data_IF_573224857261
#
_entry.id   IF_573224857261
#
_cell.length_a   1.000
_cell.length_b   1.000
_cell.length_c   1.000
_cell.angle_alpha   90.00
_cell.angle_beta   90.00
_cell.angle_gamma   90.00
#
_symmetry.space_group_name_H-M   'P 1'
#
loop_
_entity.id
_entity.type
_entity.pdbx_description
1 polymer ?
#
# COMPACT_ATOMS: atom_id res chain seq x y z
N UNK A 1 -2.18 8.34 -15.01
CA UNK A 1 -2.13 7.11 -15.43
C UNK A 1 -2.91 5.95 -14.88
N UNK A 2 -2.55 4.61 -15.39
CA UNK A 2 -3.28 3.83 -14.80
C UNK A 2 -1.93 2.84 -14.64
N UNK A 3 -2.85 2.13 -13.55
CA UNK A 3 -1.91 0.78 -12.82
C UNK A 3 -1.36 -0.22 -13.31
N UNK A 4 -0.72 -0.46 -13.37
CA UNK A 4 -0.08 -2.15 -14.35
C UNK A 4 -0.43 -2.87 -13.51
N UNK A 5 -0.52 -4.07 -14.14
CA UNK A 5 -0.57 -5.33 -13.65
C UNK A 5 0.62 -5.49 -13.05
N UNK A 6 0.59 -6.31 -11.16
CA UNK A 6 1.77 -6.97 -10.89
C UNK A 6 2.09 -8.27 -10.79
N UNK A 7 3.39 -8.68 -10.80
CA UNK A 7 3.76 -9.78 -10.58
C UNK A 7 3.49 -10.26 -9.07
N UNK A 8 3.10 -11.56 -8.84
CA UNK A 8 2.98 -11.76 -7.40
C UNK A 8 4.46 -12.92 -7.18
N UNK A 9 4.86 -12.45 -6.09
CA UNK A 9 5.98 -12.73 -5.48
C UNK A 9 5.92 -14.12 -4.12
N UNK A 10 7.67 -14.68 -4.27
CA UNK A 10 7.57 -15.26 -2.97
C UNK A 10 8.80 -16.12 -3.25
N UNK A 11 9.05 -17.55 -2.57
CA UNK A 11 10.49 -17.99 -2.41
C UNK A 11 10.10 -19.32 -2.82
N UNK A 12 10.72 -20.48 -3.40
CA UNK A 12 10.99 -21.45 -4.21
C UNK A 12 11.88 -22.21 -3.12
N UNK A 13 11.55 -23.34 -2.75
CA UNK A 13 12.58 -24.07 -2.38
C UNK A 13 12.55 -25.25 -2.90
N UNK A 14 13.33 -25.28 -3.44
CA UNK A 14 14.22 -26.82 -3.72
C UNK A 14 14.85 -27.74 -3.39
N UNK A 15 14.25 -29.02 -3.64
CA UNK A 15 14.69 -30.22 -2.44
C UNK A 15 15.22 -31.43 -3.24
N UNK A 16 16.51 -32.58 -2.83
CA UNK A 16 16.98 -33.59 -2.78
C UNK A 16 16.39 -34.78 -2.03
N UNK A 17 16.77 -35.88 -2.57
CA UNK A 17 16.02 -37.61 -1.81
C UNK A 17 16.84 -38.00 -0.94
N UNK A 18 18.52 -37.09 -1.09
CA UNK A 18 19.24 -37.04 0.21
C UNK A 18 20.58 -36.10 0.04
N UNK A 19 21.28 -35.71 0.85
CA UNK A 19 21.98 -34.74 1.01
C UNK A 19 22.88 -34.95 -0.60
N UNK A 20 23.34 -33.71 -0.65
CA UNK A 20 23.73 -33.76 -2.06
C UNK A 20 25.19 -34.10 -1.98
N UNK A 21 25.87 -34.70 -2.56
CA UNK A 21 27.41 -34.89 -2.42
C UNK A 21 28.18 -33.85 -2.88
N UNK A 22 27.97 -32.80 -3.43
CA UNK A 22 28.69 -32.11 -4.61
C UNK A 22 27.64 -31.08 -4.87
N UNK A 23 27.99 -29.74 -4.68
CA UNK A 23 27.34 -28.77 -4.90
C UNK A 23 26.10 -28.31 -6.12
N UNK A 24 24.95 -28.10 -5.90
CA UNK A 24 24.47 -27.98 -6.99
C UNK A 24 23.85 -26.65 -7.53
N UNK A 25 23.89 -26.57 -8.67
CA UNK A 25 23.27 -25.04 -9.36
C UNK A 25 21.90 -24.91 -9.63
N UNK A 26 20.93 -24.00 -8.94
CA UNK A 26 19.96 -23.85 -9.64
C UNK A 26 19.86 -22.18 -9.97
N UNK A 27 19.88 -22.34 -11.73
CA UNK A 27 20.44 -20.95 -12.28
C UNK A 27 19.06 -20.00 -11.84
N UNK A 28 18.72 -18.47 -12.16
CA UNK A 28 18.01 -17.55 -11.84
C UNK A 28 16.96 -18.50 -13.62
N UNK A 29 15.67 -17.95 -13.84
CA UNK A 29 15.06 -17.96 -14.58
C UNK A 29 14.28 -19.85 -14.69
N UNK A 30 14.83 -20.41 -13.45
CA UNK A 30 14.33 -21.75 -13.38
C UNK A 30 12.79 -21.73 -12.97
N UNK A 31 12.30 -22.21 -14.00
CA UNK A 31 10.66 -22.40 -13.96
C UNK A 31 10.23 -23.51 -13.47
N UNK A 32 9.14 -23.43 -12.20
CA UNK A 32 8.36 -24.54 -11.65
C UNK A 32 6.87 -23.81 -11.69
N UNK A 33 6.04 -24.50 -11.41
CA UNK A 33 4.22 -24.18 -11.73
C UNK A 33 3.25 -25.06 -11.11
N UNK A 34 2.12 -24.56 -10.81
CA UNK A 34 1.18 -25.35 -10.15
C UNK A 34 0.85 -26.33 -11.28
N UNK A 35 -0.74 -26.69 -10.92
CA UNK A 35 -0.98 -28.13 -11.61
C UNK A 35 -1.51 -27.09 -12.16
N UNK A 36 -2.34 -26.35 -12.12
CA UNK A 36 -3.40 -25.00 -12.94
C UNK A 36 -2.27 -24.72 -14.44
N UNK A 37 -0.58 -24.93 -14.39
CA UNK A 37 -0.07 -24.51 -14.86
C UNK A 37 0.42 -22.52 -14.98
N UNK A 38 0.50 -22.47 -13.84
CA UNK A 38 1.06 -21.02 -13.63
C UNK A 38 2.03 -21.45 -13.26
N UNK A 39 3.01 -20.39 -13.73
CA UNK A 39 4.49 -20.49 -13.87
C UNK A 39 5.06 -19.36 -13.13
N UNK A 40 6.14 -19.82 -12.13
CA UNK A 40 6.92 -18.90 -11.49
C UNK A 40 8.20 -19.21 -12.13
N UNK A 41 8.98 -18.19 -12.05
CA UNK A 41 10.96 -18.19 -12.06
C UNK A 41 11.07 -17.80 -10.95
N UNK A 42 12.81 -18.29 -10.53
CA UNK A 42 13.70 -17.60 -10.08
C UNK A 42 14.34 -16.58 -10.05
N UNK A 43 14.54 -15.61 -9.34
CA UNK A 43 14.89 -14.32 -9.72
C UNK A 43 16.65 -13.96 -9.54
N UNK A 44 17.17 -14.85 -8.58
CA UNK A 44 18.79 -15.17 -8.61
C UNK A 44 19.18 -16.92 -8.90
N UNK A 45 19.94 -16.65 -8.80
CA UNK A 45 20.98 -18.42 -8.66
C UNK A 45 21.01 -18.75 -7.88
N UNK A 46 21.24 -19.90 -7.26
CA UNK A 46 21.69 -20.10 -5.37
C UNK A 46 21.86 -21.43 -5.88
N UNK A 47 22.72 -21.73 -4.97
CA UNK A 47 24.06 -23.47 -5.12
C UNK A 47 23.35 -23.89 -3.84
N UNK A 48 22.54 -25.37 -3.85
CA UNK A 48 22.44 -26.29 -2.56
C UNK A 48 23.96 -26.75 -2.27
N UNK A 49 24.13 -26.27 -1.45
CA UNK A 49 25.83 -26.77 -0.37
C UNK A 49 26.22 -28.49 -0.47
N UNK A 50 26.83 -28.98 -0.70
CA UNK A 50 27.21 -30.32 -0.22
C UNK A 50 27.41 -30.52 1.10
N UNK A 51 26.47 -32.04 1.47
CA UNK A 51 25.57 -31.86 2.64
C UNK A 51 23.93 -31.48 2.83
N UNK A 52 24.04 -30.54 2.43
CA UNK A 52 22.54 -29.51 2.30
C UNK A 52 21.51 -30.62 1.48
N UNK A 53 20.08 -30.91 1.72
CA UNK A 53 18.93 -31.42 1.44
C UNK A 53 17.84 -30.59 0.53
N UNK A 54 18.13 -28.84 1.16
CA UNK A 54 17.56 -28.17 0.14
C UNK A 54 17.90 -26.83 0.32
N UNK A 55 17.36 -25.36 -0.57
CA UNK A 55 17.80 -24.72 -1.13
C UNK A 55 16.52 -23.62 -0.79
N UNK A 56 16.71 -22.67 -0.92
CA UNK A 56 15.65 -21.97 -0.90
C UNK A 56 15.94 -20.58 -1.99
N UNK A 57 15.15 -19.89 -2.54
CA UNK A 57 15.26 -18.75 -3.60
C UNK A 57 13.95 -17.64 -3.37
N UNK A 58 14.36 -16.59 -3.87
CA UNK A 58 13.31 -15.58 -4.46
C UNK A 58 12.77 -15.91 -5.86
N UNK A 59 11.55 -15.79 -5.92
CA UNK A 59 10.94 -16.10 -7.39
C UNK A 59 9.53 -15.32 -7.07
N UNK A 60 8.96 -15.28 -8.50
CA UNK A 60 7.96 -14.22 -9.35
C UNK A 60 7.26 -15.14 -10.06
N UNK A 61 5.75 -14.73 -10.42
CA UNK A 61 5.23 -15.26 -11.35
C UNK A 61 5.70 -14.78 -12.68
N UNK A 62 5.82 -15.33 -13.70
CA UNK A 62 5.90 -14.75 -14.93
C UNK A 62 5.04 -14.45 -15.72
N UNK A 63 3.92 -14.14 -15.50
CA UNK A 63 2.79 -13.26 -15.76
C UNK A 63 2.66 -11.91 -14.95
N UNK A 64 1.96 -10.95 -14.71
CA UNK A 64 1.60 -10.51 -13.92
C UNK A 64 -0.18 -10.84 -14.06
N UNK A 65 -0.40 -10.49 -12.73
CA UNK A 65 -2.33 -10.87 -12.76
C UNK A 65 -1.83 -11.58 -11.15
N UNK A 66 -3.61 -11.58 -10.50
CA UNK A 66 -4.02 -12.27 -9.36
C UNK A 66 -3.69 -14.00 -10.05
N UNK A 67 -3.96 -14.29 -10.78
CA UNK A 67 -3.65 -15.10 -11.29
C UNK A 67 -2.19 -16.26 -10.49
N UNK A 68 -1.28 -15.01 -10.54
CA UNK A 68 0.23 -15.20 -9.60
C UNK A 68 -0.23 -15.64 -8.02
N UNK A 69 -1.18 -15.43 -8.02
CA UNK A 69 -1.02 -15.32 -6.02
C UNK A 69 -1.48 -17.39 -5.66
N UNK A 70 -0.82 -17.57 -5.70
CA UNK A 70 -0.74 -19.21 -5.47
C UNK A 70 -0.46 -19.16 -3.84
N UNK A 71 -1.30 -20.31 -2.82
CA UNK A 71 -1.16 -21.21 -2.06
C UNK A 71 0.19 -22.06 -1.59
N UNK A 72 0.17 -21.62 -0.23
CA UNK A 72 1.75 -22.44 0.30
C UNK A 72 1.46 -23.93 -0.28
N UNK A 73 2.50 -24.26 -0.49
CA UNK A 73 2.68 -26.04 -1.56
C UNK A 73 1.62 -26.25 -2.73
N UNK A 74 1.24 -25.28 -3.61
CA UNK A 74 0.58 -25.73 -4.40
C UNK A 74 2.18 -25.42 -5.93
N UNK A 75 3.05 -25.13 -5.83
CA UNK A 75 4.11 -25.15 -6.42
C UNK A 75 4.86 -26.29 -6.76
N UNK A 76 4.52 -27.36 -7.87
CA UNK A 76 5.11 -28.88 -7.21
C UNK A 76 5.70 -29.33 -8.38
N UNK A 77 5.44 -28.74 -9.88
CA UNK A 77 6.54 -29.32 -10.93
C UNK A 77 7.34 -28.32 -11.37
N UNK A 78 8.48 -28.68 -11.90
CA UNK A 78 9.65 -28.17 -12.67
C UNK A 78 9.11 -28.14 -14.36
N UNK A 79 9.23 -27.21 -14.97
CA UNK A 79 9.65 -26.97 -16.63
C UNK A 79 10.54 -28.12 -16.98
N UNK A 80 11.69 -27.66 -16.11
CA UNK A 80 13.21 -28.30 -16.59
C UNK A 80 13.65 -28.54 -14.85
N UNK A 81 13.95 -29.66 -14.62
CA UNK A 81 14.45 -29.91 -13.28
C UNK A 81 16.08 -29.59 -13.44
N UNK A 82 16.55 -28.85 -12.40
CA UNK A 82 18.06 -28.91 -12.45
C UNK A 82 18.48 -30.10 -11.91
N UNK A 83 19.75 -30.37 -12.68
CA UNK A 83 20.44 -31.39 -12.24
C UNK A 83 20.40 -31.62 -10.62
N UNK A 84 20.26 -33.06 -10.44
CA UNK A 84 20.36 -33.20 -8.99
C UNK A 84 19.03 -32.99 -7.72
N UNK A 85 18.10 -32.31 -8.29
CA UNK A 85 17.18 -31.42 -7.54
C UNK A 85 16.12 -32.57 -8.11
N UNK A 86 14.85 -32.98 -6.79
CA UNK A 86 14.37 -33.38 -7.42
C UNK A 86 12.87 -33.28 -7.04
N UNK A 87 12.84 -32.18 -6.18
CA UNK A 87 11.53 -31.43 -6.05
C UNK A 87 11.64 -30.12 -5.88
N UNK A 88 10.60 -29.44 -6.09
CA UNK A 88 10.46 -27.99 -5.77
C UNK A 88 9.16 -27.67 -4.91
N UNK A 89 8.97 -26.85 -4.39
CA UNK A 89 7.77 -26.19 -3.31
C UNK A 89 7.31 -24.68 -3.20
N UNK A 90 6.69 -24.22 -2.54
CA UNK A 90 7.01 -23.06 -2.50
C UNK A 90 6.15 -23.03 -0.70
N UNK A 91 7.28 -23.08 0.51
CA UNK A 91 7.06 -23.16 1.60
C UNK A 91 5.85 -22.14 2.17
N UNK A 92 5.79 -20.78 1.43
CA UNK A 92 4.61 -19.61 1.86
C UNK A 92 3.99 -19.41 0.35
N UNK A 93 2.63 -18.63 0.68
CA UNK A 93 2.30 -18.00 -0.49
C UNK A 93 3.23 -17.08 -1.00
N UNK A 94 2.56 -17.15 -2.48
CA UNK A 94 3.03 -15.66 -3.23
C UNK A 94 1.95 -15.46 -3.65
N UNK A 95 2.37 -14.17 -3.06
CA UNK A 95 1.49 -12.87 -2.86
C UNK A 95 1.68 -11.37 -3.84
N UNK A 96 0.64 -10.26 -3.57
CA UNK A 96 1.13 -9.06 -4.29
C UNK A 96 0.85 -8.98 -5.89
N UNK A 97 0.34 -10.33 -6.70
CA UNK A 97 -0.40 -10.46 -8.00
C UNK A 97 -1.06 -9.44 -7.86
N UNK A 98 -1.51 -8.49 -8.99
CA UNK A 98 -2.42 -7.44 -9.48
C UNK A 98 -3.01 -7.59 -10.78
N UNK A 99 -4.44 -7.35 -10.86
CA UNK A 99 -4.57 -7.17 -12.27
C UNK A 99 -3.94 -5.81 -12.76
N UNK A 100 -4.13 -5.70 -13.92
CA UNK A 100 -4.21 -4.24 -14.48
C UNK A 100 -5.28 -3.49 -14.17
N UNK A 101 -4.98 -1.94 -13.89
CA UNK A 101 -6.44 -1.66 -13.71
C UNK A 101 -7.72 -1.28 -14.62
N UNK A 102 -8.51 -1.48 -14.49
CA UNK A 102 -9.98 -1.54 -15.18
C UNK A 102 -9.95 -0.32 -16.04
N UNK A 103 -10.67 0.51 -16.94
CA UNK A 103 -11.51 1.80 -17.54
C UNK A 103 -12.02 2.01 -16.23
N UNK A 104 -13.12 1.44 -15.79
CA UNK A 104 -14.06 1.79 -14.60
C UNK A 104 -13.52 2.15 -13.38
N UNK A 105 -12.21 1.36 -12.29
CA UNK A 105 -11.22 1.74 -11.33
C UNK A 105 -10.70 2.84 -11.70
N UNK A 106 -9.74 3.30 -13.03
CA UNK A 106 -9.60 4.20 -13.61
C UNK A 106 -10.26 5.88 -13.31
N UNK A 107 -11.65 5.52 -13.90
CA UNK A 107 -12.86 6.44 -14.01
C UNK A 107 -12.92 7.27 -12.81
N UNK A 108 -13.20 5.86 -12.08
CA UNK A 108 -13.79 6.23 -10.40
C UNK A 108 -12.78 6.91 -9.60
N UNK A 109 -11.14 6.36 -9.95
CA UNK A 109 -9.93 7.60 -8.85
C UNK A 109 -9.90 8.33 -9.35
N UNK A 110 -10.25 8.80 -10.90
CA UNK A 110 -9.63 10.03 -11.67
C UNK A 110 -10.58 11.31 -10.81
N UNK A 111 -11.96 10.59 -11.02
CA UNK A 111 -13.05 11.11 -10.29
C UNK A 111 -12.91 11.41 -8.77
N UNK A 112 -12.27 10.91 -8.27
CA UNK A 112 -12.38 11.08 -6.80
C UNK A 112 -11.14 12.19 -6.48
N UNK A 113 -10.05 11.39 -7.55
CA UNK A 113 -9.04 12.86 -7.24
C UNK A 113 -9.53 14.33 -7.45
N UNK A 114 -10.41 14.66 -8.51
CA UNK A 114 -10.84 15.58 -8.47
C UNK A 114 -11.66 16.28 -7.64
N UNK A 115 -12.41 15.43 -7.03
CA UNK A 115 -13.27 15.80 -5.72
C UNK A 115 -12.69 16.21 -4.41
N UNK A 116 -11.43 15.38 -4.45
CA UNK A 116 -10.26 16.03 -3.68
C UNK A 116 -9.67 16.66 -3.86
N UNK A 117 -9.54 17.53 -5.19
CA UNK A 117 -8.51 18.42 -5.11
C UNK A 117 -9.45 19.85 -4.60
N UNK A 118 -8.45 20.80 -3.52
CA UNK A 118 -8.31 22.04 -2.89
C UNK A 118 -8.91 23.25 -4.03
N UNK A 119 -10.13 23.44 -3.82
CA UNK A 119 -10.87 24.61 -5.07
C UNK A 119 -11.37 25.38 -4.16
N UNK A 120 -11.10 25.93 -2.81
CA UNK A 120 -11.73 27.10 -1.81
C UNK A 120 -12.76 26.35 -1.61
N UNK A 121 -13.29 25.74 -1.67
CA UNK A 121 -15.19 25.14 -1.36
C UNK A 121 -15.11 23.52 -1.17
N UNK A 122 -14.15 22.97 -0.79
CA UNK A 122 -14.12 21.74 -0.32
C UNK A 122 -13.53 21.49 1.04
N UNK A 123 -13.98 20.20 2.09
CA UNK A 123 -13.04 20.23 3.23
C UNK A 123 -11.97 19.92 2.76
N UNK A 124 -11.20 19.38 2.09
CA UNK A 124 -9.49 19.18 1.75
C UNK A 124 -9.45 20.67 0.87
N UNK A 125 -9.61 21.44 0.91
CA UNK A 125 -9.08 22.84 0.94
C UNK A 125 -8.53 23.22 2.51
N UNK A 126 -9.34 23.02 3.42
CA UNK A 126 -9.40 24.00 4.59
C UNK A 126 -8.51 22.78 5.58
N UNK A 127 -8.75 21.52 5.41
CA UNK A 127 -7.81 20.86 6.20
C UNK A 127 -6.49 20.85 5.47
N UNK A 128 -5.97 20.95 4.30
CA UNK A 128 -4.89 21.14 3.66
C UNK A 128 -4.10 22.89 3.92
N UNK A 129 -4.98 23.44 4.17
CA UNK A 129 -4.45 24.95 4.23
C UNK A 129 -4.09 25.29 6.14
N UNK A 130 -4.76 24.23 6.87
CA UNK A 130 -4.20 24.01 8.27
C UNK A 130 -3.19 23.53 8.40
N UNK A 131 -3.08 22.05 7.97
CA UNK A 131 -1.97 21.27 7.86
C UNK A 131 -0.87 21.96 7.34
N UNK A 132 -0.40 22.66 6.65
CA UNK A 132 0.43 23.45 6.16
C UNK A 132 0.86 24.45 7.11
N UNK A 133 0.43 24.72 8.50
CA UNK A 133 0.98 25.44 9.47
C UNK A 133 1.98 24.19 10.62
N UNK A 134 3.16 24.02 10.64
CA UNK A 134 3.58 23.78 11.27
C UNK A 134 3.45 23.09 12.60
N UNK A 135 3.19 23.76 13.17
CA UNK A 135 2.28 23.77 15.08
C UNK A 135 1.29 23.26 14.62
N UNK A 136 0.30 22.85 13.53
CA UNK A 136 -1.03 21.86 13.62
C UNK A 136 -0.46 20.77 13.38
N UNK A 137 -1.20 19.65 14.35
CA UNK A 137 -0.92 18.08 14.57
C UNK A 137 -2.08 17.65 13.76
N UNK A 138 -3.52 18.11 13.61
CA UNK A 138 -4.46 17.77 13.35
C UNK A 138 -5.29 18.78 13.16
N UNK A 139 -6.48 18.65 11.46
CA UNK A 139 -7.06 19.54 11.67
C UNK A 139 -8.20 18.73 11.01
N UNK A 140 -9.67 18.55 11.52
CA UNK A 140 -11.32 18.40 11.26
C UNK A 140 -11.77 19.62 10.47
N UNK A 141 -12.59 19.54 9.35
CA UNK A 141 -13.47 20.49 8.89
C UNK A 141 -14.96 19.40 9.00
N UNK A 142 -15.88 20.69 9.53
CA UNK A 142 -17.02 20.85 9.72
C UNK A 142 -17.85 21.06 9.00
N UNK A 143 -18.77 20.52 7.86
CA UNK A 143 -19.55 21.55 6.96
C UNK A 143 -20.84 21.91 7.41
N UNK A 144 -21.21 23.18 7.58
CA UNK A 144 -22.34 23.89 8.02
C UNK A 144 -22.93 23.04 9.09
N UNK A 145 -21.82 24.19 10.10
CA UNK A 145 -22.17 23.26 11.56
C UNK A 145 -23.63 24.74 12.17
N UNK A 146 -23.25 25.77 11.70
CA UNK A 146 -24.24 26.99 12.14
C UNK A 146 -25.05 27.33 10.56
N UNK A 147 -25.05 26.08 9.65
CA UNK A 147 -25.86 26.71 8.71
C UNK A 147 -25.30 26.65 7.39
N UNK A 148 -25.96 26.95 6.29
CA UNK A 148 -25.56 27.09 4.73
C UNK A 148 -24.14 28.02 4.40
N UNK A 149 -23.71 28.16 3.94
CA UNK A 149 -22.27 28.56 4.06
C UNK A 149 -20.98 28.62 5.02
N UNK A 150 -21.73 27.96 6.04
CA UNK A 150 -20.52 27.77 7.22
C UNK A 150 -19.84 26.71 7.21
N UNK A 151 -18.60 27.16 7.57
CA UNK A 151 -17.19 26.28 7.87
C UNK A 151 -16.69 26.03 9.51
N UNK A 152 -16.68 25.65 10.08
CA UNK A 152 -15.90 25.60 10.95
C UNK A 152 -13.98 24.19 10.54
N UNK A 153 -13.42 24.83 10.88
CA UNK A 153 -11.84 24.47 11.38
C UNK A 153 -11.27 24.27 12.28
N UNK A 154 -11.76 22.86 13.07
CA UNK A 154 -11.31 22.35 14.43
C UNK A 154 -9.77 22.08 14.16
N UNK A 155 -8.62 22.65 15.13
CA UNK A 155 -7.32 22.51 14.88
C UNK A 155 -6.69 22.50 16.34
N UNK A 156 -6.07 21.18 16.05
CA UNK A 156 -4.95 20.85 17.17
C UNK A 156 -3.90 20.75 17.14
N UNK A 157 -2.71 20.79 18.29
CA UNK A 157 -1.28 20.89 18.37
C UNK A 157 -0.79 19.90 18.83
N UNK A 158 0.24 19.23 18.81
CA UNK A 158 0.61 18.07 19.47
C UNK A 158 0.90 18.29 21.07
N UNK A 159 0.88 19.68 21.31
CA UNK A 159 0.22 20.00 23.01
C UNK A 159 -1.11 19.93 23.30
N UNK A 160 -1.91 19.73 21.98
CA UNK A 160 -3.25 19.53 22.44
C UNK A 160 -3.80 21.21 21.92
N UNK A 161 -4.64 21.49 22.78
CA UNK A 161 -5.34 23.15 22.46
C UNK A 161 -4.32 24.00 22.03
N UNK A 162 -4.43 24.96 20.78
CA UNK A 162 -3.81 25.43 20.27
C UNK A 162 -4.02 27.15 20.65
N UNK A 163 -2.96 27.60 21.19
CA UNK A 163 -3.10 29.42 21.23
C UNK A 163 -3.87 30.43 20.90
N UNK A 164 -4.06 31.40 21.19
CA UNK A 164 -4.76 32.24 20.08
C UNK A 164 -3.97 33.02 19.30
N UNK A 165 -2.91 33.06 19.00
CA UNK A 165 -2.16 33.51 18.21
C UNK A 165 -2.19 32.22 16.89
N UNK A 166 -2.21 31.18 17.19
CA UNK A 166 -2.13 30.59 16.01
C UNK A 166 -3.94 30.22 15.69
N UNK A 167 -4.94 30.36 16.12
CA UNK A 167 -6.40 30.55 16.24
C UNK A 167 -6.45 31.86 15.08
N UNK A 168 -5.55 33.14 15.63
CA UNK A 168 -5.40 34.19 15.10
C UNK A 168 -4.93 33.75 13.14
N UNK A 169 -3.94 33.37 13.37
CA UNK A 169 -3.42 33.52 12.12
C UNK A 169 -3.89 32.71 10.80
N UNK A 170 -4.36 31.26 11.52
CA UNK A 170 -5.30 30.24 10.44
C UNK A 170 -6.91 31.13 10.16
N UNK A 171 -6.73 32.05 11.22
CA UNK A 171 -8.27 32.94 10.56
C UNK A 171 -7.91 33.53 9.81
N UNK A 172 -6.64 34.28 10.04
CA UNK A 172 -6.33 35.20 8.51
C UNK A 172 -6.37 34.43 7.66
N UNK A 173 -5.18 33.23 7.46
CA UNK A 173 -5.49 32.74 6.41
C UNK A 173 -6.38 32.52 5.61
N UNK A 174 -7.22 31.62 6.02
CA UNK A 174 -8.54 31.63 5.57
C UNK A 174 -9.55 32.38 5.30
N UNK A 175 -9.71 33.14 6.03
CA UNK A 175 -10.67 34.59 5.34
C UNK A 175 -9.80 35.66 4.25
N UNK A 176 -8.68 35.23 4.13
CA UNK A 176 -7.93 36.00 2.72
C UNK A 176 -8.55 34.77 1.51
N UNK A 177 -8.52 33.59 1.41
CA UNK A 177 -8.57 32.83 0.76
C UNK A 177 -10.09 31.79 0.67
N UNK A 178 -10.74 32.47 1.11
CA UNK A 178 -11.95 31.47 1.26
C UNK A 178 -12.77 31.79 -0.24
N UNK A 179 -13.53 30.97 -0.55
CA UNK A 179 -14.95 31.65 -1.33
C UNK A 179 -15.57 32.93 -0.43
N UNK A 180 -16.32 33.65 -1.47
CA UNK A 180 -16.90 34.97 -1.02
C UNK A 180 -18.23 34.38 -0.13
N UNK A 181 -19.03 33.86 -0.66
CA UNK A 181 -20.59 33.10 0.23
C UNK A 181 -19.93 32.18 1.60
N UNK A 182 -18.72 32.11 1.56
CA UNK A 182 -18.57 31.03 3.30
C UNK A 182 -18.49 31.75 4.08
N UNK A 183 -18.59 31.56 4.92
CA UNK A 183 -17.87 31.77 6.44
C UNK A 183 -17.44 30.69 7.23
N UNK A 184 -16.04 31.22 7.57
CA UNK A 184 -14.78 30.39 7.98
C UNK A 184 -14.84 30.97 9.41
N UNK A 185 -14.97 29.37 10.43
CA UNK A 185 -14.58 30.04 11.98
C UNK A 185 -13.51 29.12 12.07
N UNK A 186 -11.89 29.11 12.35
CA UNK A 186 -10.96 28.35 12.98
C UNK A 186 -11.18 28.17 14.74
N UNK A 187 -11.16 27.12 15.53
CA UNK A 187 -11.85 27.03 16.96
C UNK A 187 -10.78 25.49 17.05
N UNK A 188 -10.33 25.74 18.42
CA UNK A 188 -9.97 24.72 19.12
C UNK A 188 -10.91 23.05 19.23
N UNK A 189 -10.31 22.07 19.71
CA UNK A 189 -10.93 21.11 19.77
C UNK A 189 -11.94 21.36 21.31
N UNK A 190 -13.21 20.43 21.95
CA UNK A 190 -13.80 21.13 22.91
C UNK A 190 -13.24 19.90 23.63
N UNK A 191 -12.59 19.99 24.80
CA UNK A 191 -11.94 18.51 25.80
C UNK A 191 -13.31 18.24 26.72
N UNK A 192 -13.15 16.63 26.15
CA UNK A 192 -14.72 16.03 27.00
C UNK A 192 -13.37 15.40 28.14
N UNK A 193 -13.17 15.65 29.58
CA UNK A 193 -13.12 14.82 30.50
C UNK A 193 -14.22 13.46 30.92
N UNK A 194 -13.28 12.22 30.21
CA UNK A 194 -14.38 10.76 31.09
C UNK A 194 -13.35 10.19 32.16
N UNK A 195 -14.38 10.10 33.05
CA UNK A 195 -13.75 9.36 34.40
C UNK A 195 -13.99 7.39 33.85
N UNK A 196 -12.75 6.98 33.61
CA UNK A 196 -12.85 5.52 33.93
C UNK A 196 -12.39 5.24 35.47
N UNK A 197 -13.85 4.66 35.52
CA UNK A 197 -14.08 3.80 37.00
C UNK A 197 -13.83 2.53 36.69
#
# INVERSE_FOLDING_TARGET
ERREAVRAQGVLRFETDSAAQTDLSIPAGTVCMTAEQVRFETLEDVVLQAGETAAQVRAQAVKPGSAGNAAAGTIRAMAVAPVGVSRCTNPAAFTGGLEEETDEALRVRVLETFQRMPNGANAAFYQQGAMSFPEVAAAAVLSRPRGVGTVDVVVSTPAGVPDSALLAQLSSYFTQRREIAVDVRVRAPEVKSIDVS
#
